data_IF_638500432276
#
_entry.id   IF_638500432276
#
_cell.length_a   1.000
_cell.length_b   1.000
_cell.length_c   1.000
_cell.angle_alpha   90.00
_cell.angle_beta   90.00
_cell.angle_gamma   90.00
#
_symmetry.space_group_name_H-M   'P 1'
#
loop_
_entity.id
_entity.type
_entity.pdbx_description
1 polymer ?
#
# COMPACT_ATOMS: atom_id res chain seq x y z
N UNK A 1 2.22 48.07 36.28
CA UNK A 1 2.21 47.88 35.09
C UNK A 1 2.27 46.21 34.63
N UNK A 2 1.38 45.46 35.12
CA UNK A 2 1.93 44.27 35.34
C UNK A 2 0.54 43.35 34.99
N UNK A 3 -0.75 44.11 34.30
CA UNK A 3 -1.87 43.29 34.35
C UNK A 3 -2.15 42.46 32.99
N UNK A 4 -0.97 42.81 32.11
CA UNK A 4 -1.18 42.38 30.62
C UNK A 4 -0.31 41.37 30.46
N UNK A 5 0.85 41.15 31.13
CA UNK A 5 1.76 39.90 31.16
C UNK A 5 0.59 38.38 31.82
N UNK A 6 -0.05 39.15 33.01
CA UNK A 6 -0.42 38.02 33.74
C UNK A 6 -1.46 37.48 33.06
N UNK A 7 -2.39 38.69 31.63
CA UNK A 7 -3.79 37.68 31.19
C UNK A 7 -3.01 36.57 29.96
N UNK A 8 -1.71 37.33 29.69
CA UNK A 8 -1.29 36.50 28.70
C UNK A 8 -0.84 35.62 29.08
N UNK A 9 -0.03 35.18 30.05
CA UNK A 9 0.38 34.29 30.93
C UNK A 9 -0.25 33.12 31.26
N UNK A 10 -1.75 33.57 31.41
CA UNK A 10 -2.58 33.21 31.71
C UNK A 10 -3.51 32.09 30.22
N UNK A 11 -3.65 33.19 29.79
CA UNK A 11 -4.35 32.68 28.64
C UNK A 11 -3.10 31.56 28.00
N UNK A 12 -1.69 31.66 27.92
CA UNK A 12 -0.57 30.26 27.39
C UNK A 12 -1.00 28.99 28.18
N UNK A 13 -0.82 29.37 29.60
CA UNK A 13 -1.18 28.34 30.27
C UNK A 13 -2.54 27.45 29.81
N UNK A 14 -3.43 27.48 29.51
CA UNK A 14 -4.31 27.69 29.36
C UNK A 14 -4.50 26.67 27.80
N UNK A 15 -4.03 27.05 27.23
CA UNK A 15 -3.64 26.67 25.88
C UNK A 15 -2.63 25.26 26.01
N UNK A 16 -1.73 25.55 26.85
CA UNK A 16 -0.89 23.93 27.64
C UNK A 16 -1.85 23.42 27.75
N UNK A 17 -2.58 22.97 28.40
CA UNK A 17 -3.36 21.91 28.92
C UNK A 17 -4.21 21.01 28.30
N UNK A 18 -4.93 21.74 26.67
CA UNK A 18 -6.03 21.48 26.04
C UNK A 18 -5.25 20.05 25.33
N UNK A 19 -3.83 19.80 25.31
CA UNK A 19 -3.14 18.36 24.65
C UNK A 19 -3.12 17.32 25.98
N UNK A 20 -3.13 17.24 27.17
CA UNK A 20 -3.59 16.18 28.31
C UNK A 20 -4.34 15.19 27.78
N UNK A 21 -5.20 15.24 27.10
CA UNK A 21 -6.17 14.27 26.65
C UNK A 21 -5.59 13.28 25.71
N UNK A 22 -4.59 13.57 24.96
CA UNK A 22 -4.11 12.61 23.89
C UNK A 22 -2.92 11.70 24.60
N UNK A 23 -2.11 12.08 25.47
CA UNK A 23 -1.38 11.04 26.18
C UNK A 23 -1.77 10.20 26.56
N UNK A 24 -3.00 10.19 27.35
CA UNK A 24 -3.75 8.66 27.88
C UNK A 24 -4.22 7.68 26.89
N UNK A 25 -4.27 8.27 25.59
CA UNK A 25 -4.11 7.38 24.87
C UNK A 25 -3.28 6.43 24.07
N UNK A 26 -2.51 7.36 24.09
CA UNK A 26 -0.76 7.18 23.77
C UNK A 26 0.14 6.42 24.27
N UNK A 27 -0.53 6.31 25.98
CA UNK A 27 -0.16 5.40 27.16
C UNK A 27 -0.88 4.41 27.16
N UNK A 28 -1.80 4.21 26.54
CA UNK A 28 -2.75 2.83 26.74
C UNK A 28 -3.66 2.44 27.49
N UNK A 29 -3.65 3.68 28.55
CA UNK A 29 -5.15 3.57 29.09
C UNK A 29 -6.13 3.67 29.09
N UNK A 30 -6.18 3.52 27.46
CA UNK A 30 -7.81 3.45 26.91
C UNK A 30 -7.95 2.05 26.68
N UNK A 31 -9.27 1.41 27.03
CA UNK A 31 -9.15 -0.27 27.01
C UNK A 31 -9.58 -0.38 25.48
N UNK A 32 -8.31 -1.38 25.04
CA UNK A 32 -8.11 -1.72 23.98
C UNK A 32 -9.37 -3.29 23.96
N UNK A 33 -10.77 -3.59 23.81
CA UNK A 33 -11.32 -4.33 24.00
C UNK A 33 -11.15 -5.17 22.37
N UNK A 34 -11.02 -6.70 22.36
CA UNK A 34 -10.84 -7.38 21.08
C UNK A 34 -11.96 -7.03 20.61
N UNK A 35 -12.09 -7.20 19.45
CA UNK A 35 -12.95 -6.91 18.26
C UNK A 35 -14.51 -8.02 18.91
N UNK A 36 -15.03 -7.42 19.02
CA UNK A 36 -16.66 -8.38 19.30
C UNK A 36 -17.06 -8.96 18.09
N UNK A 37 -16.81 -8.30 17.14
CA UNK A 37 -17.42 -8.65 15.71
C UNK A 37 -16.88 -9.85 15.17
N UNK A 38 -15.48 -10.13 15.68
CA UNK A 38 -14.57 -11.42 14.79
C UNK A 38 -15.17 -12.61 15.37
N UNK A 39 -16.36 -13.31 14.81
CA UNK A 39 -16.58 -14.40 14.51
C UNK A 39 -15.64 -15.58 14.56
N UNK A 40 -15.26 -16.27 15.28
CA UNK A 40 -13.82 -17.61 14.97
C UNK A 40 -14.78 -18.45 15.28
N UNK A 41 -14.93 -19.26 14.25
CA UNK A 41 -16.04 -20.81 14.15
C UNK A 41 -15.09 -21.48 14.51
N UNK A 42 -14.87 -22.84 15.53
CA UNK A 42 -14.54 -23.66 15.82
C UNK A 42 -14.87 -24.93 14.93
N UNK A 43 -14.25 -25.60 14.58
CA UNK A 43 -14.36 -26.92 14.15
C UNK A 43 -14.98 -27.49 14.24
N UNK A 44 -16.30 -28.16 13.68
CA UNK A 44 -17.25 -28.89 14.15
C UNK A 44 -16.46 -30.33 15.45
N UNK A 45 -17.24 -30.87 16.45
CA UNK A 45 -16.43 -32.29 16.74
C UNK A 45 -17.70 -33.47 16.66
N UNK A 46 -16.48 -34.37 15.64
CA UNK A 46 -16.54 -35.44 15.58
C UNK A 46 -16.15 -36.31 16.78
N UNK A 47 -16.86 -37.24 16.48
CA UNK A 47 -16.03 -38.35 17.80
C UNK A 47 -14.97 -39.64 16.92
N UNK A 48 -14.25 -39.19 17.15
CA UNK A 48 -13.86 -40.50 16.38
C UNK A 48 -13.95 -41.66 16.88
N UNK A 49 -14.12 -42.81 16.01
CA UNK A 49 -14.50 -44.27 16.52
C UNK A 49 -13.89 -45.05 17.39
N UNK A 50 -12.20 -44.66 17.64
CA UNK A 50 -11.62 -45.23 18.63
C UNK A 50 -11.14 -44.01 19.74
N UNK A 51 -11.98 -44.68 20.79
CA UNK A 51 -11.97 -43.76 22.45
C UNK A 51 -10.63 -44.15 23.14
N UNK A 52 -9.74 -44.64 22.18
CA UNK A 52 -8.48 -45.21 22.91
C UNK A 52 -6.84 -43.36 23.10
N UNK A 53 -7.26 -42.42 22.49
CA UNK A 53 -6.56 -41.41 22.84
C UNK A 53 -6.39 -41.04 23.97
N UNK A 54 -5.63 -40.98 24.94
CA UNK A 54 -5.81 -40.12 26.10
C UNK A 54 -5.82 -38.94 25.75
N UNK A 55 -7.19 -38.09 26.81
CA UNK A 55 -7.72 -37.15 26.34
C UNK A 55 -5.92 -36.10 26.29
N UNK A 56 -5.91 -35.41 25.78
CA UNK A 56 -5.02 -33.97 26.15
C UNK A 56 -5.33 -33.41 27.20
N UNK A 57 -3.67 -32.85 27.76
CA UNK A 57 -3.36 -32.26 28.93
C UNK A 57 -4.33 -31.09 29.20
N UNK A 58 -4.93 -30.69 30.28
CA UNK A 58 -5.78 -29.30 30.10
C UNK A 58 -4.33 -28.47 30.23
N UNK A 59 -4.57 -27.41 28.67
CA UNK A 59 -3.41 -26.39 28.43
C UNK A 59 -2.56 -26.81 27.56
N UNK A 60 -2.70 -27.71 27.01
CA UNK A 60 -1.71 -28.06 25.78
C UNK A 60 -2.20 -27.94 24.57
N UNK A 61 -1.66 -27.55 23.51
CA UNK A 61 -1.99 -26.89 22.06
C UNK A 61 -2.55 -27.83 21.60
N UNK A 62 -4.14 -27.49 21.44
CA UNK A 62 -4.86 -28.81 20.37
C UNK A 62 -4.33 -28.74 19.47
N UNK A 63 -4.20 -30.15 18.24
CA UNK A 63 -3.44 -30.52 16.93
C UNK A 63 -4.80 -29.37 16.21
N UNK A 64 -5.85 -29.69 16.21
CA UNK A 64 -7.15 -29.20 15.71
C UNK A 64 -7.46 -27.89 15.40
N UNK A 65 -7.26 -27.28 16.52
CA UNK A 65 -7.20 -25.64 16.62
C UNK A 65 -5.75 -24.97 15.79
N UNK A 66 -5.53 -25.20 14.10
CA UNK A 66 -4.70 -24.24 13.56
C UNK A 66 -5.87 -23.23 13.56
N UNK A 67 -4.87 -22.37 13.67
CA UNK A 67 -5.87 -20.71 13.41
C UNK A 67 -6.59 -20.42 12.08
N UNK A 68 -7.52 -20.07 12.17
CA UNK A 68 -8.47 -19.77 11.00
C UNK A 68 -7.68 -18.99 10.12
N UNK A 69 -7.05 -18.42 10.06
CA UNK A 69 -5.78 -17.70 8.79
C UNK A 69 -4.98 -18.80 8.23
N UNK A 70 -4.44 -19.59 8.93
CA UNK A 70 -3.41 -21.01 8.83
C UNK A 70 -4.02 -22.13 8.01
N UNK A 71 -5.33 -22.18 8.35
CA UNK A 71 -6.22 -22.82 7.98
C UNK A 71 -6.66 -22.69 6.16
N UNK A 72 -7.21 -21.46 6.45
CA UNK A 72 -7.72 -21.05 5.01
C UNK A 72 -6.49 -20.73 4.16
N UNK A 73 -4.91 -19.96 4.45
CA UNK A 73 -3.97 -20.13 3.94
C UNK A 73 -3.90 -21.68 3.55
N UNK A 74 -3.43 -22.76 3.98
CA UNK A 74 -3.35 -24.08 3.77
C UNK A 74 -4.88 -24.94 2.81
N UNK A 75 -5.72 -23.96 2.81
CA UNK A 75 -7.40 -24.38 2.15
C UNK A 75 -6.46 -23.76 0.19
N UNK A 76 -6.23 -22.63 0.42
CA UNK A 76 -6.27 -21.73 -0.72
C UNK A 76 -4.91 -21.85 -1.53
N UNK A 77 -4.04 -22.05 -1.01
CA UNK A 77 -2.79 -21.85 -1.53
C UNK A 77 -2.04 -23.70 -1.40
N UNK A 78 -2.51 -24.75 -0.18
CA UNK A 78 -1.88 -25.29 0.22
C UNK A 78 -0.62 -25.65 1.27
N UNK A 79 -0.48 -26.86 1.92
CA UNK A 79 0.22 -26.49 3.15
C UNK A 79 2.03 -26.38 2.78
N UNK A 80 2.48 -27.12 1.50
CA UNK A 80 3.07 -27.67 0.71
C UNK A 80 3.66 -27.28 -0.61
N UNK A 81 3.45 -26.55 -1.08
CA UNK A 81 3.65 -26.31 -2.74
C UNK A 81 4.82 -26.15 -2.89
N UNK A 82 6.24 -25.74 -1.81
CA UNK A 82 7.10 -25.78 -2.27
C UNK A 82 8.22 -27.59 -2.76
N UNK A 83 7.63 -28.58 -1.71
CA UNK A 83 7.65 -29.51 -1.45
C UNK A 83 7.54 -30.93 -2.27
N UNK A 84 6.97 -30.21 -3.66
CA UNK A 84 6.55 -30.93 -4.85
C UNK A 84 7.47 -30.23 -5.99
N UNK A 85 7.73 -29.32 -5.80
CA UNK A 85 8.70 -28.53 -6.72
C UNK A 85 9.44 -29.49 -7.78
N UNK A 86 9.22 -29.11 -8.42
CA UNK A 86 10.97 -30.06 -9.81
C UNK A 86 11.79 -29.11 -9.73
N UNK A 87 13.05 -29.33 -10.36
CA UNK A 87 14.29 -29.15 -10.25
C UNK A 87 13.99 -27.58 -11.13
N UNK A 88 13.70 -27.64 -12.80
CA UNK A 88 13.47 -25.93 -12.87
C UNK A 88 12.62 -25.08 -12.51
N UNK A 89 11.25 -25.44 -11.14
CA UNK A 89 10.88 -24.85 -10.62
C UNK A 89 11.68 -24.24 -9.91
N UNK A 90 12.37 -24.80 -9.42
CA UNK A 90 13.23 -23.71 -7.76
C UNK A 90 14.26 -23.54 -9.04
N UNK A 91 14.49 -23.96 -9.88
CA UNK A 91 15.97 -22.48 -10.36
C UNK A 91 14.94 -21.33 -11.22
N UNK A 92 13.68 -21.71 -11.48
CA UNK A 92 13.03 -20.47 -11.99
C UNK A 92 12.57 -18.98 -10.90
N UNK A 93 12.68 -20.27 -9.35
CA UNK A 93 12.30 -19.02 -8.51
C UNK A 93 13.68 -18.54 -7.60
N UNK A 94 14.30 -19.28 -8.15
CA UNK A 94 15.89 -18.55 -7.52
C UNK A 94 16.25 -17.49 -8.45
N UNK A 95 16.33 -17.31 -9.81
CA UNK A 95 16.51 -16.87 -10.43
C UNK A 95 15.35 -15.85 -10.60
N UNK A 96 14.52 -15.45 -10.33
CA UNK A 96 13.30 -15.00 -10.17
C UNK A 96 13.60 -14.00 -8.48
N UNK A 97 14.81 -14.00 -7.63
CA UNK A 97 15.10 -13.54 -6.50
C UNK A 97 14.04 -13.84 -5.47
N UNK A 98 13.20 -15.20 -5.39
CA UNK A 98 11.69 -15.18 -4.52
C UNK A 98 12.52 -16.38 -3.78
N UNK A 99 13.38 -17.01 -3.54
CA UNK A 99 13.85 -17.60 -2.81
C UNK A 99 14.10 -17.57 -1.23
N UNK A 100 14.04 -16.16 -0.69
CA UNK A 100 13.94 -15.57 0.34
C UNK A 100 13.14 -14.53 0.73
N UNK A 101 12.03 -14.80 0.45
CA UNK A 101 10.75 -14.26 1.30
C UNK A 101 10.66 -14.21 2.38
N UNK A 102 10.52 -13.66 2.97
CA UNK A 102 10.21 -12.90 4.65
C UNK A 102 8.68 -13.67 4.67
N UNK A 103 8.42 -14.74 5.65
CA UNK A 103 7.15 -14.61 5.41
C UNK A 103 5.98 -13.87 6.50
N UNK A 104 6.34 -13.16 7.48
CA UNK A 104 6.22 -12.18 7.61
C UNK A 104 6.17 -10.55 7.03
N UNK A 105 6.44 -10.48 5.88
CA UNK A 105 6.82 -9.40 4.78
C UNK A 105 5.28 -8.81 5.16
N UNK A 106 4.30 -9.35 5.05
CA UNK A 106 2.36 -8.76 5.30
C UNK A 106 2.31 -8.27 6.69
N UNK A 107 2.94 -8.55 7.85
CA UNK A 107 2.66 -8.16 9.16
C UNK A 107 3.62 -7.48 9.17
N UNK A 108 4.91 -6.98 8.33
CA UNK A 108 5.91 -5.63 8.89
C UNK A 108 5.48 -4.72 7.91
N UNK A 109 4.52 -4.92 6.43
CA UNK A 109 4.32 -3.96 5.65
C UNK A 109 2.88 -3.47 6.54
N UNK A 110 1.89 -4.46 7.37
CA UNK A 110 0.38 -3.73 7.53
C UNK A 110 1.61 -3.02 8.77
N UNK A 111 2.18 -3.17 9.54
CA UNK A 111 2.25 -2.52 11.00
C UNK A 111 3.29 -0.98 10.19
N UNK A 112 3.90 -1.32 8.92
CA UNK A 112 5.15 -0.15 8.52
C UNK A 112 3.33 0.81 7.84
N UNK A 113 2.69 0.61 7.12
CA UNK A 113 1.18 1.27 6.88
C UNK A 113 0.58 1.91 7.98
N UNK A 114 0.47 0.68 9.30
CA UNK A 114 -0.27 1.70 10.65
C UNK A 114 0.53 3.05 10.86
N UNK A 115 1.39 3.29 10.65
CA UNK A 115 2.32 4.28 11.33
C UNK A 115 1.70 5.41 10.02
N UNK A 116 1.72 5.08 8.99
CA UNK A 116 1.48 6.37 7.17
C UNK A 116 -0.55 6.54 7.97
N UNK A 117 -1.16 6.84 8.82
CA UNK A 117 -2.31 7.02 8.93
C UNK A 117 -1.97 8.62 8.02
N UNK A 118 -2.87 7.61 6.54
CA UNK A 118 -2.32 8.83 5.52
C UNK A 118 -2.27 10.34 5.81
N UNK A 119 -0.91 10.80 5.92
CA UNK A 119 -1.09 12.24 6.21
C UNK A 119 -1.28 13.10 5.08
N UNK A 120 -2.53 14.08 4.98
CA UNK A 120 -2.66 15.07 4.13
C UNK A 120 -1.79 15.34 3.54
N UNK A 121 -0.96 14.46 2.47
CA UNK A 121 0.09 15.02 1.91
C UNK A 121 -0.43 16.05 0.77
N UNK A 122 -1.42 16.47 0.78
CA UNK A 122 -2.32 17.81 0.22
C UNK A 122 -1.60 19.03 1.00
N UNK A 123 -0.99 19.15 2.24
CA UNK A 123 -0.82 20.54 2.74
C UNK A 123 0.87 20.49 2.19
N UNK A 124 1.71 19.25 3.07
CA UNK A 124 2.92 19.01 2.77
C UNK A 124 3.13 19.26 0.98
N UNK A 125 3.15 18.72 0.29
CA UNK A 125 3.19 18.50 -1.01
C UNK A 125 2.70 20.28 -1.81
N UNK A 126 1.79 20.48 -0.85
CA UNK A 126 1.73 22.25 -1.40
C UNK A 126 3.16 22.98 -1.09
N UNK A 127 3.23 23.02 -0.09
CA UNK A 127 4.27 23.85 0.57
C UNK A 127 5.85 23.43 -0.10
N UNK A 128 5.77 22.45 0.11
CA UNK A 128 6.60 21.69 -1.31
C UNK A 128 6.88 21.89 -2.76
N UNK A 129 5.95 21.97 -3.12
CA UNK A 129 5.55 22.59 -4.77
C UNK A 129 5.22 23.95 -4.88
N UNK A 130 5.43 25.08 -3.97
CA UNK A 130 5.40 26.19 -3.69
C UNK A 130 6.02 27.06 -4.89
N UNK A 131 5.57 27.23 -5.81
CA UNK A 131 7.02 27.77 -6.37
C UNK A 131 7.34 26.86 -7.93
N UNK A 132 6.31 25.48 -8.26
CA UNK A 132 6.24 25.00 -9.50
C UNK A 132 7.01 24.06 -8.94
N UNK A 133 6.70 22.86 -8.26
CA UNK A 133 7.27 21.63 -8.32
C UNK A 133 6.36 20.49 -9.40
N UNK A 134 7.21 20.54 -10.68
CA UNK A 134 6.65 19.14 -11.56
C UNK A 134 5.65 18.27 -10.60
N UNK A 135 4.67 17.97 -11.83
CA UNK A 135 3.67 17.02 -11.35
C UNK A 135 4.20 15.26 -10.99
N UNK A 136 4.71 15.43 -9.51
CA UNK A 136 5.37 14.00 -8.99
C UNK A 136 4.35 12.95 -8.90
N UNK A 137 2.86 13.39 -8.71
CA UNK A 137 1.65 12.43 -8.48
C UNK A 137 0.24 12.61 -8.77
N UNK A 138 0.40 13.03 -10.02
CA UNK A 138 -1.12 13.10 -10.49
C UNK A 138 -1.25 11.34 -10.81
N UNK A 139 -2.71 11.07 -10.45
CA UNK A 139 -2.68 9.53 -11.20
C UNK A 139 -3.09 9.59 -12.40
N UNK A 140 -2.14 8.76 -13.04
CA UNK A 140 -1.90 8.64 -14.82
C UNK A 140 -2.72 7.52 -15.02
N UNK A 141 -3.70 7.95 -15.95
CA UNK A 141 -4.48 7.22 -16.03
C UNK A 141 -3.95 6.11 -16.92
N UNK A 142 -3.93 5.02 -17.51
CA UNK A 142 -2.91 3.97 -18.05
C UNK A 142 -3.35 3.73 -19.47
N UNK A 143 -4.59 3.90 -19.48
CA UNK A 143 -5.45 4.22 -21.02
C UNK A 143 -4.59 5.46 -21.57
N UNK A 144 -4.92 6.56 -20.90
CA UNK A 144 -4.77 8.08 -21.80
C UNK A 144 -2.86 8.03 -22.39
N UNK A 145 -2.13 7.23 -21.34
CA UNK A 145 -0.61 7.54 -21.44
C UNK A 145 -0.47 6.25 -22.27
N UNK A 146 -0.98 4.91 -22.52
CA UNK A 146 -0.69 4.03 -23.27
C UNK A 146 -1.01 4.92 -25.17
N UNK A 147 -1.89 5.61 -25.04
CA UNK A 147 -2.12 6.57 -26.63
C UNK A 147 -1.00 7.42 -26.67
N UNK A 148 -1.24 8.27 -25.70
CA UNK A 148 0.09 9.24 -25.40
C UNK A 148 1.70 8.67 -26.32
N UNK A 149 2.00 7.25 -25.75
CA UNK A 149 3.07 6.71 -25.72
C UNK A 149 3.14 6.01 -27.49
N UNK A 150 1.83 5.66 -28.07
CA UNK A 150 1.28 5.19 -29.08
C UNK A 150 1.66 6.25 -30.02
N UNK A 151 1.37 7.23 -29.92
CA UNK A 151 1.77 7.87 -30.95
C UNK A 151 2.54 9.28 -31.34
N UNK A 152 3.28 9.17 -29.87
CA UNK A 152 5.13 9.29 -29.86
C UNK A 152 5.71 7.99 -30.79
N UNK A 153 5.30 7.00 -30.71
CA UNK A 153 6.40 5.65 -31.38
C UNK A 153 5.56 5.79 -33.07
N UNK A 154 4.59 6.26 -33.27
CA UNK A 154 4.04 6.04 -34.62
C UNK A 154 4.92 7.71 -35.48
N UNK A 155 4.91 8.79 -34.89
CA UNK A 155 6.02 9.99 -34.83
C UNK A 155 7.02 10.08 -35.34
N UNK A 156 7.70 8.99 -34.42
CA UNK A 156 9.50 8.35 -34.14
C UNK A 156 9.51 7.36 -35.42
N UNK A 157 8.59 6.85 -35.58
CA UNK A 157 8.52 5.76 -36.83
C UNK A 157 8.67 6.80 -37.73
N UNK A 158 7.72 7.47 -38.47
CA UNK A 158 7.63 8.14 -39.85
C UNK A 158 8.60 9.49 -39.75
N UNK A 159 9.10 10.03 -38.43
CA UNK A 159 10.33 10.95 -38.72
C UNK A 159 11.80 10.18 -38.54
N UNK A 160 11.53 9.10 -38.57
CA UNK A 160 13.20 8.56 -38.00
C UNK A 160 13.80 8.77 -36.52
N UNK A 161 12.94 9.93 -35.90
CA UNK A 161 13.63 10.43 -34.71
C UNK A 161 14.38 11.92 -34.83
N UNK A 162 14.33 12.58 -36.04
CA UNK A 162 14.87 13.75 -36.90
C UNK A 162 13.35 15.26 -36.57
N UNK A 163 13.65 16.30 -36.71
CA UNK A 163 13.28 17.19 -35.96
C UNK A 163 12.62 17.77 -37.35
N UNK A 164 11.41 17.48 -37.13
CA UNK A 164 10.26 18.17 -38.39
C UNK A 164 10.08 19.56 -38.06
N UNK A 165 10.34 19.89 -38.87
CA UNK A 165 10.48 21.79 -39.15
C UNK A 165 9.22 21.56 -40.28
N UNK A 166 7.99 21.80 -39.89
CA UNK A 166 7.05 22.51 -41.03
C UNK A 166 7.66 23.50 -41.47
N UNK A 167 8.07 24.07 -42.80
CA UNK A 167 8.16 25.30 -43.30
C UNK A 167 6.46 25.68 -44.10
N UNK A 168 6.01 26.79 -43.67
CA UNK A 168 5.32 27.15 -44.92
C UNK A 168 5.66 27.71 -46.09
N UNK A 169 5.96 26.74 -47.23
CA UNK A 169 6.46 27.14 -48.59
C UNK A 169 6.60 28.81 -49.12
N UNK A 170 6.96 29.60 -48.84
CA UNK A 170 7.07 31.25 -49.24
C UNK A 170 6.91 31.27 -50.31
N UNK A 171 5.93 30.82 -51.38
CA UNK A 171 6.17 30.83 -52.75
C UNK A 171 5.14 32.07 -52.94
N UNK A 172 5.07 33.30 -53.46
CA UNK A 172 4.61 33.89 -54.40
C UNK A 172 4.25 33.44 -55.60
N UNK A 173 3.42 32.40 -55.59
CA UNK A 173 2.76 32.24 -56.87
C UNK A 173 1.76 33.05 -57.57
N UNK A 174 1.66 34.10 -58.31
CA UNK A 174 1.06 34.75 -58.88
C UNK A 174 0.55 33.71 -59.66
N UNK A 175 -0.59 33.55 -59.30
CA UNK A 175 -1.95 32.56 -60.10
C UNK A 175 -2.28 33.24 -61.52
N UNK A 176 -1.45 32.74 -62.31
CA UNK A 176 -1.67 33.02 -64.03
C UNK A 176 -3.33 32.97 -64.00
N UNK A 177 -4.33 34.07 -64.15
CA UNK A 177 -5.65 33.73 -64.81
C UNK A 177 -5.47 33.39 -66.09
N UNK A 178 -5.05 31.83 -66.57
CA UNK A 178 -6.21 31.46 -67.79
C UNK A 178 -5.38 31.70 -68.72
N UNK A 179 -5.02 30.36 -69.55
CA UNK A 179 -4.49 30.13 -71.13
C UNK A 179 -3.11 30.34 -71.16
#
# INVERSE_FOLDING_TARGET
MNKPIAMVAMLAAAAATTGCGTISRAIGAGKNSPDEFRVVTSAPLTLPPDYSLRPPRPGEARPQELAPGDEARAALFGADVAASATQGERTLVTNAGAEAVDPNIRDTIDYEAQGLVRRDEGFVNRVLSFGGAGSANVPIDPNAEARRLGDEEQIRRATGGGQVTIARGGGNTTKLPGT
#
